data_IF_677487811949
#
_entry.id   IF_677487811949
#
_cell.length_a   1.000
_cell.length_b   1.000
_cell.length_c   1.000
_cell.angle_alpha   90.00
_cell.angle_beta   90.00
_cell.angle_gamma   90.00
#
_symmetry.space_group_name_H-M   'P 1'
#
loop_
_entity.id
_entity.type
_entity.pdbx_description
1 polymer ?
#
# COMPACT_ATOMS: atom_id res chain seq x y z
N UNK A 1 73.91 22.82 -6.58
CA UNK A 1 72.73 22.92 -5.78
C UNK A 1 71.36 22.48 -7.12
N UNK A 2 71.01 20.94 -6.50
CA UNK A 2 70.11 20.53 -7.33
C UNK A 2 68.82 20.60 -5.94
N UNK A 3 67.89 21.07 -6.91
CA UNK A 3 66.45 20.90 -5.64
C UNK A 3 65.57 19.74 -6.09
N UNK A 4 65.35 18.97 -4.72
CA UNK A 4 64.99 17.85 -4.43
C UNK A 4 63.48 17.87 -5.11
N UNK A 5 62.45 17.49 -6.33
CA UNK A 5 61.36 17.23 -6.38
C UNK A 5 60.72 16.32 -5.27
N UNK A 6 60.19 16.67 -4.50
CA UNK A 6 59.21 15.87 -3.70
C UNK A 6 57.99 15.32 -4.22
N UNK A 7 57.78 14.59 -5.10
CA UNK A 7 56.50 14.13 -6.04
C UNK A 7 55.76 13.12 -4.45
N UNK A 8 55.03 13.66 -3.93
CA UNK A 8 53.68 13.47 -3.11
C UNK A 8 52.55 13.11 -4.26
N UNK A 9 52.80 11.33 -4.07
CA UNK A 9 51.51 11.26 -4.82
C UNK A 9 50.72 10.77 -3.67
N UNK A 10 49.49 11.46 -4.15
CA UNK A 10 48.17 11.36 -3.62
C UNK A 10 47.64 10.48 -3.97
N UNK A 11 47.83 9.04 -3.43
CA UNK A 11 46.72 7.91 -3.36
C UNK A 11 45.57 7.98 -3.26
N UNK A 12 44.25 9.03 -3.54
CA UNK A 12 42.90 9.16 -2.82
C UNK A 12 42.76 7.55 -3.24
N UNK A 13 42.44 6.77 -2.77
CA UNK A 13 41.44 5.90 -2.92
C UNK A 13 40.09 6.14 -3.21
N UNK A 14 39.77 6.48 -4.36
CA UNK A 14 38.70 6.52 -4.96
C UNK A 14 37.12 5.84 -4.29
N UNK A 15 37.16 5.65 -2.76
CA UNK A 15 36.07 4.75 -2.40
C UNK A 15 34.99 4.73 -3.26
N UNK A 16 34.55 4.16 -4.54
CA UNK A 16 33.40 3.46 -4.94
C UNK A 16 31.94 3.13 -4.04
N UNK A 17 32.05 3.93 -2.90
CA UNK A 17 30.20 3.49 -2.43
C UNK A 17 29.58 3.33 -3.32
N UNK A 18 29.22 1.88 -3.89
CA UNK A 18 28.25 1.89 -4.76
C UNK A 18 26.89 1.83 -4.38
N UNK A 19 26.29 2.70 -3.49
CA UNK A 19 25.17 3.36 -3.25
C UNK A 19 24.30 2.92 -4.14
N UNK A 20 23.43 1.91 -4.45
CA UNK A 20 22.45 0.90 -5.05
C UNK A 20 21.67 2.26 -4.31
N UNK A 21 20.91 2.85 -5.62
CA UNK A 21 19.93 3.61 -5.76
C UNK A 21 18.96 2.47 -5.17
N UNK A 22 18.82 2.23 -4.07
CA UNK A 22 17.13 1.31 -4.41
C UNK A 22 16.21 2.97 -5.07
N UNK A 23 15.51 2.44 -6.33
CA UNK A 23 14.82 3.47 -6.41
C UNK A 23 14.34 3.24 -5.75
N UNK A 24 13.33 4.28 -4.51
CA UNK A 24 12.34 4.60 -3.95
C UNK A 24 10.93 4.81 -4.56
N UNK A 25 10.73 3.83 -5.09
CA UNK A 25 8.72 3.75 -5.70
C UNK A 25 7.75 4.40 -5.30
N UNK A 26 7.58 5.18 -5.96
CA UNK A 26 6.21 5.80 -5.73
C UNK A 26 4.98 4.87 -4.63
N UNK A 27 3.95 5.63 -3.44
CA UNK A 27 2.95 4.64 -2.98
C UNK A 27 2.44 4.43 -3.98
N UNK A 28 1.92 5.04 -4.88
CA UNK A 28 0.97 4.68 -6.44
C UNK A 28 1.77 3.49 -6.55
N UNK A 29 3.00 3.11 -7.17
CA UNK A 29 3.34 2.42 -7.90
C UNK A 29 3.81 0.61 -7.02
N UNK A 30 3.54 1.29 -5.73
CA UNK A 30 4.08 0.36 -4.89
C UNK A 30 2.21 -0.30 -4.29
N UNK A 31 1.26 0.48 -4.78
CA UNK A 31 -0.30 -0.46 -4.59
C UNK A 31 -0.22 -1.22 -6.33
N UNK A 32 0.53 -0.62 -7.07
CA UNK A 32 0.13 -1.24 -8.66
C UNK A 32 1.09 -2.58 -8.39
N UNK A 33 2.44 -2.49 -8.01
CA UNK A 33 3.14 -3.53 -7.75
C UNK A 33 2.40 -5.07 -6.94
N UNK A 34 2.10 -4.29 -5.69
CA UNK A 34 1.75 -5.70 -4.82
C UNK A 34 0.10 -5.92 -4.59
N UNK A 35 -0.68 -4.97 -5.07
CA UNK A 35 -2.11 -5.08 -5.43
C UNK A 35 -2.99 -4.49 -6.54
N UNK A 36 -2.20 -4.85 -7.94
CA UNK A 36 -2.92 -4.33 -9.42
C UNK A 36 -3.49 -5.67 -9.40
N UNK A 37 -3.68 -6.97 -8.95
CA UNK A 37 -4.84 -8.00 -9.10
C UNK A 37 -5.92 -7.60 -8.42
N UNK A 38 -5.76 -6.65 -7.47
CA UNK A 38 -7.11 -6.39 -6.49
C UNK A 38 -7.32 -5.07 -6.85
N UNK A 39 -6.73 -4.31 -7.60
CA UNK A 39 -7.52 -2.67 -8.25
C UNK A 39 -8.10 -3.22 -9.52
N UNK A 40 -7.43 -4.30 -10.09
CA UNK A 40 -8.16 -4.79 -11.05
C UNK A 40 -9.45 -5.28 -11.40
N UNK A 41 -9.70 -6.14 -10.04
CA UNK A 41 -10.55 -6.93 -10.52
C UNK A 41 -12.02 -6.39 -10.10
N UNK A 42 -13.44 -7.31 -10.89
CA UNK A 42 -14.42 -6.82 -10.93
C UNK A 42 -14.88 -6.18 -9.78
N UNK A 43 -14.65 -7.05 -8.50
CA UNK A 43 -15.47 -6.59 -7.27
C UNK A 43 -14.61 -5.15 -6.56
N UNK A 44 -13.41 -4.44 -7.08
CA UNK A 44 -12.57 -3.90 -6.22
C UNK A 44 -13.66 -2.68 -7.32
N UNK A 45 -13.21 -2.52 -8.90
CA UNK A 45 -14.16 -1.63 -9.48
C UNK A 45 -15.40 -1.38 -8.85
N UNK A 46 -16.36 -2.62 -8.68
CA UNK A 46 -17.91 -2.40 -8.13
C UNK A 46 -17.98 -1.22 -6.99
N UNK A 47 -16.67 -1.37 -5.86
CA UNK A 47 -16.72 -0.41 -4.93
C UNK A 47 -16.65 1.53 -4.98
N UNK A 48 -16.87 1.38 -6.45
CA UNK A 48 -16.88 3.01 -6.77
C UNK A 48 -17.95 3.43 -7.03
N UNK A 49 -19.32 2.40 -6.88
CA UNK A 49 -20.70 3.01 -6.62
C UNK A 49 -21.02 2.64 -5.28
N UNK A 50 -20.53 2.10 -4.54
CA UNK A 50 -20.87 2.50 -3.08
C UNK A 50 -20.33 3.32 -2.20
N UNK A 51 -21.14 4.23 -1.36
CA UNK A 51 -20.43 5.38 -0.92
C UNK A 51 -19.88 4.94 0.64
N UNK A 52 -18.88 5.40 1.01
CA UNK A 52 -18.65 5.34 2.16
C UNK A 52 -18.82 6.20 3.45
N UNK A 53 -18.64 7.55 3.14
CA UNK A 53 -18.69 8.68 3.61
C UNK A 53 -18.69 9.80 2.92
N UNK A 54 -19.73 10.75 2.85
CA UNK A 54 -19.80 12.34 2.83
C UNK A 54 -19.62 12.50 0.97
N UNK A 55 -19.83 11.46 0.65
CA UNK A 55 -19.68 11.65 -1.78
C UNK A 55 -18.02 11.06 -1.84
N UNK A 56 -17.37 10.28 -0.99
CA UNK A 56 -16.44 9.35 -1.01
C UNK A 56 -16.88 7.85 -1.61
N UNK A 57 -16.26 7.31 -2.70
CA UNK A 57 -16.85 5.47 -2.43
C UNK A 57 -15.68 4.74 -1.87
N UNK A 58 -16.38 3.53 -1.75
CA UNK A 58 -15.51 2.56 -0.85
C UNK A 58 -14.03 2.40 -1.24
N UNK A 59 -14.11 2.04 -2.78
CA UNK A 59 -13.14 2.14 -3.81
C UNK A 59 -12.16 3.68 -3.17
N UNK A 60 -12.64 5.06 -3.28
CA UNK A 60 -11.63 5.68 -2.82
C UNK A 60 -10.82 5.87 -1.25
N UNK A 61 -12.06 5.48 -0.69
CA UNK A 61 -11.47 5.63 0.71
C UNK A 61 -10.44 4.39 0.78
N UNK A 62 -10.49 2.82 0.07
CA UNK A 62 -9.72 1.84 0.44
C UNK A 62 -8.19 2.41 -0.33
N UNK A 63 -8.03 2.88 -1.38
CA UNK A 63 -7.14 3.56 -2.19
C UNK A 63 -6.15 4.75 -1.09
N UNK A 64 -7.14 5.41 -0.71
CA UNK A 64 -6.40 6.58 0.31
C UNK A 64 -5.61 5.83 1.78
N UNK A 65 -6.64 4.95 2.26
CA UNK A 65 -5.82 4.10 3.59
C UNK A 65 -5.00 3.63 2.93
N UNK A 66 -4.66 2.68 1.64
CA UNK A 66 -3.37 2.18 1.53
C UNK A 66 -2.05 3.34 1.20
N UNK A 67 -2.55 4.27 0.69
CA UNK A 67 -1.49 5.64 0.16
C UNK A 67 -1.25 6.20 1.61
N UNK A 68 -1.96 6.39 2.58
CA UNK A 68 -1.73 7.06 3.66
C UNK A 68 -0.39 5.87 4.48
N UNK A 69 -0.76 4.76 4.45
CA UNK A 69 -0.66 3.69 5.05
C UNK A 69 0.92 3.67 5.13
N UNK A 70 1.47 3.67 3.64
CA UNK A 70 2.39 3.71 2.83
C UNK A 70 3.64 5.16 3.72
N UNK A 71 3.05 6.14 3.56
CA UNK A 71 3.44 7.29 3.79
C UNK A 71 3.63 7.50 5.23
N UNK A 72 2.86 6.93 5.94
CA UNK A 72 3.45 6.74 7.78
C UNK A 72 4.29 5.62 7.58
N UNK A 73 4.39 4.62 7.45
CA UNK A 73 5.46 3.42 7.55
C UNK A 73 6.37 4.26 6.73
N UNK A 74 6.48 4.92 5.75
CA UNK A 74 7.97 5.51 5.12
C UNK A 74 8.33 6.63 6.52
N UNK A 75 7.38 7.84 6.81
CA UNK A 75 7.47 8.87 7.52
C UNK A 75 8.30 8.54 9.05
N UNK A 76 7.65 7.24 9.62
CA UNK A 76 8.37 7.14 11.14
C UNK A 76 9.11 5.54 11.17
N UNK A 77 9.41 5.21 9.77
CA UNK A 77 10.06 3.85 9.26
C UNK A 77 10.46 2.76 9.70
N UNK A 78 8.62 2.45 10.03
CA UNK A 78 8.07 1.41 10.51
C UNK A 78 8.45 0.10 9.30
N UNK A 79 9.28 -1.00 10.01
CA UNK A 79 9.85 -2.17 9.36
C UNK A 79 8.42 -2.83 9.46
N UNK A 80 7.36 -2.99 8.48
CA UNK A 80 6.56 -3.64 8.03
C UNK A 80 6.51 -4.62 6.79
N UNK A 81 5.75 -5.65 6.68
CA UNK A 81 5.42 -6.57 5.14
C UNK A 81 4.85 -5.30 4.38
N UNK A 82 5.08 -4.55 3.24
CA UNK A 82 4.68 -3.44 2.77
C UNK A 82 3.60 -4.23 1.65
N UNK A 83 3.78 -5.59 1.02
CA UNK A 83 2.76 -6.38 0.64
C UNK A 83 1.57 -6.47 0.93
N UNK A 84 1.84 -7.51 2.30
CA UNK A 84 0.45 -7.50 3.06
C UNK A 84 -0.30 -5.96 3.68
N UNK A 85 0.65 -5.30 3.86
CA UNK A 85 -0.45 -3.68 4.37
C UNK A 85 -1.03 -3.05 3.29
N UNK A 86 -0.28 -3.23 2.29
CA UNK A 86 -0.88 -2.57 1.16
C UNK A 86 -2.52 -3.24 0.52
N UNK A 87 -2.23 -4.73 0.52
CA UNK A 87 -3.28 -5.69 0.49
C UNK A 87 -4.82 -5.45 1.34
N UNK A 88 -4.23 -5.68 2.74
CA UNK A 88 -5.05 -5.32 3.70
C UNK A 88 -5.20 -4.28 4.22
N UNK A 89 -4.69 -3.16 3.50
CA UNK A 89 -5.74 -1.89 3.67
C UNK A 89 -6.95 -1.53 2.06
N UNK A 90 -5.98 -2.27 1.20
CA UNK A 90 -7.41 -2.51 0.10
C UNK A 90 -8.34 -3.07 0.31
N UNK A 91 -8.15 -4.24 1.03
CA UNK A 91 -9.74 -5.12 1.73
C UNK A 91 -10.12 -4.89 2.62
N UNK A 92 -9.68 -3.99 3.86
CA UNK A 92 -10.20 -3.41 4.86
C UNK A 92 -11.95 -3.52 5.21
N UNK A 93 -12.32 -2.92 3.95
CA UNK A 93 -13.98 -2.28 3.49
C UNK A 93 -14.54 -2.77 2.54
N UNK A 94 -14.32 -4.66 2.08
CA UNK A 94 -14.31 -5.02 1.19
C UNK A 94 -15.68 -5.75 1.10
N UNK A 95 -16.77 -5.06 1.40
CA UNK A 95 -17.57 -5.84 2.09
C UNK A 95 -18.47 -5.76 0.74
N UNK A 96 -18.52 -4.90 -0.64
CA UNK A 96 -19.23 -5.57 -1.81
C UNK A 96 -20.64 -4.68 -1.52
N UNK A 97 -21.28 -3.70 -0.46
CA UNK A 97 -22.65 -3.85 -0.84
C UNK A 97 -23.20 -2.22 0.11
N UNK A 98 -23.79 -1.80 -0.77
CA UNK A 98 -24.25 -0.27 -0.08
C UNK A 98 -24.81 -0.04 1.19
N UNK A 99 -24.25 0.07 2.15
CA UNK A 99 -24.43 0.35 3.77
C UNK A 99 -25.30 1.07 3.95
N UNK A 100 -25.45 2.07 3.30
CA UNK A 100 -26.67 3.21 3.27
C UNK A 100 -27.88 2.66 2.96
N UNK A 101 -28.42 1.95 2.01
CA UNK A 101 -29.82 0.70 2.25
C UNK A 101 -30.53 0.73 3.01
N UNK A 102 -31.44 0.85 3.52
CA UNK A 102 -32.53 0.38 4.60
C UNK A 102 -32.67 -1.03 4.31
N UNK A 103 -31.76 -1.58 4.22
CA UNK A 103 -31.65 -3.56 4.54
C UNK A 103 -31.41 -3.71 6.27
N UNK A 104 -32.57 -4.69 6.62
CA UNK A 104 -32.43 -5.28 7.45
C UNK A 104 -30.82 -6.44 7.60
N UNK A 105 -30.07 -6.46 6.85
CA UNK A 105 -28.86 -7.11 6.41
C UNK A 105 -27.92 -6.10 6.94
N UNK A 106 -28.18 -5.04 6.60
CA UNK A 106 -26.77 -3.74 6.93
C UNK A 106 -27.54 -3.21 8.26
N UNK A 107 -28.50 -3.08 8.94
CA UNK A 107 -28.48 -2.82 10.20
C UNK A 107 -27.04 -3.04 11.83
N UNK A 108 -26.79 -3.72 11.55
CA UNK A 108 -24.93 -4.37 11.98
C UNK A 108 -23.79 -3.62 11.32
N UNK A 109 -24.34 -3.12 10.34
CA UNK A 109 -22.82 -3.23 9.21
C UNK A 109 -21.88 -2.72 10.17
N UNK A 110 -21.45 -1.85 11.37
CA UNK A 110 -20.58 -1.29 11.94
C UNK A 110 -20.21 -2.40 12.69
N UNK A 111 -20.50 -3.36 13.25
CA UNK A 111 -19.88 -4.72 13.67
C UNK A 111 -19.74 -5.65 12.58
N UNK A 112 -20.02 -6.24 11.64
CA UNK A 112 -19.71 -6.68 10.88
C UNK A 112 -19.64 -6.65 9.82
N UNK A 113 -19.31 -5.31 9.27
CA UNK A 113 -18.01 -5.26 7.72
C UNK A 113 -17.01 -5.95 7.74
N UNK A 114 -16.25 -5.93 8.82
CA UNK A 114 -14.80 -6.64 8.82
C UNK A 114 -15.15 -7.96 8.18
N UNK A 115 -15.77 -8.70 9.15
CA UNK A 115 -16.23 -9.90 9.26
C UNK A 115 -16.10 -10.22 7.27
N UNK A 116 -17.14 -9.62 6.84
CA UNK A 116 -18.07 -9.15 5.59
C UNK A 116 -17.06 -9.06 4.90
N UNK A 117 -16.17 -8.05 4.79
CA UNK A 117 -15.30 -7.84 4.09
C UNK A 117 -14.16 -8.91 4.01
N UNK A 118 -13.39 -9.54 5.13
CA UNK A 118 -12.57 -10.72 5.17
C UNK A 118 -13.19 -11.73 4.24
N UNK A 119 -14.29 -12.21 4.49
CA UNK A 119 -14.97 -13.07 3.82
C UNK A 119 -14.72 -13.21 1.86
N UNK A 120 -15.42 -11.95 1.97
CA UNK A 120 -15.22 -11.60 0.22
C UNK A 120 -13.76 -11.41 -0.08
N UNK A 121 -12.79 -11.18 0.31
CA UNK A 121 -11.52 -10.84 0.08
C UNK A 121 -10.95 -12.46 0.53
N UNK A 122 -11.16 -13.43 0.95
CA UNK A 122 -10.82 -14.61 0.75
C UNK A 122 -11.06 -15.63 -0.17
N UNK A 123 -12.48 -15.22 -1.04
CA UNK A 123 -13.19 -15.95 -1.62
C UNK A 123 -12.87 -15.73 -3.02
N UNK A 124 -12.23 -13.64 -3.33
CA UNK A 124 -11.81 -13.49 -4.69
C UNK A 124 -10.33 -13.28 -4.72
N UNK A 125 -9.49 -13.47 -3.60
CA UNK A 125 -8.17 -13.43 -3.80
C UNK A 125 -7.38 -14.38 -2.93
N UNK A 126 -6.23 -14.76 -3.43
CA UNK A 126 -5.01 -15.84 -2.72
C UNK A 126 -4.73 -14.60 -1.48
N UNK A 127 -5.05 -14.78 -0.61
CA UNK A 127 -4.42 -14.09 0.58
C UNK A 127 -3.17 -15.17 1.48
N UNK A 128 -2.75 -14.29 2.10
CA UNK A 128 -1.76 -14.77 2.78
C UNK A 128 -2.05 -14.22 4.46
N UNK A 129 -1.92 -15.06 5.94
CA UNK A 129 -2.10 -15.19 6.90
C UNK A 129 -1.87 -13.44 7.59
N UNK A 130 -1.67 -12.84 6.73
CA UNK A 130 -0.74 -11.52 7.14
C UNK A 130 -2.07 -10.89 6.78
N UNK A 131 -2.38 -11.06 5.70
CA UNK A 131 -3.11 -10.36 4.88
C UNK A 131 -4.83 -10.35 5.84
#
# INVERSE_FOLDING_TARGET
MIPVSINLIKNTKKINTCRKNKEHLSAEKLIEKYAGDIISSSGMQSEKNFMQHGGISCYSHSVSVALMSINIARTFRIHTDIKSMVRGALLHDYFLYDWHERSTMHKLHGFTHARTALRNAERDFNLSKIE
#
